data_IF_602554647743
#
_entry.id   IF_602554647743
#
_cell.length_a   1.000
_cell.length_b   1.000
_cell.length_c   1.000
_cell.angle_alpha   90.00
_cell.angle_beta   90.00
_cell.angle_gamma   90.00
#
_symmetry.space_group_name_H-M   'P 1'
#
loop_
_entity.id
_entity.type
_entity.pdbx_description
1 polymer ?
#
# COMPACT_ATOMS: atom_id res chain seq x y z
N UNK A 1 -4.47 -10.36 5.59
CA UNK A 1 -5.32 -10.96 6.68
C UNK A 1 -6.62 -9.48 6.52
N UNK A 2 -8.38 -10.07 6.66
CA UNK A 2 -9.23 -9.67 6.33
C UNK A 2 -9.35 -8.67 7.48
N UNK A 3 -9.77 -7.65 7.65
CA UNK A 3 -10.06 -6.55 8.95
C UNK A 3 -11.38 -7.56 9.81
N UNK A 4 -11.23 -7.53 10.80
CA UNK A 4 -11.74 -8.09 11.94
C UNK A 4 -13.12 -7.50 11.98
N UNK A 5 -13.65 -6.63 11.17
CA UNK A 5 -15.24 -6.53 10.69
C UNK A 5 -15.59 -6.96 9.27
N UNK A 6 -14.62 -7.64 8.57
CA UNK A 6 -15.28 -8.27 7.66
C UNK A 6 -16.31 -9.80 7.73
N UNK A 7 -17.52 -9.35 7.07
CA UNK A 7 -18.27 -10.27 7.16
C UNK A 7 -18.13 -11.49 5.81
N UNK A 8 -18.48 -12.47 5.93
CA UNK A 8 -18.89 -13.18 4.67
C UNK A 8 -19.91 -12.84 3.44
N UNK A 9 -20.80 -11.80 3.75
CA UNK A 9 -21.59 -11.39 2.72
C UNK A 9 -21.53 -9.81 2.48
N UNK A 10 -20.51 -9.11 2.83
CA UNK A 10 -19.67 -7.83 2.78
C UNK A 10 -19.20 -7.34 0.69
N UNK A 11 -19.43 -8.21 0.50
CA UNK A 11 -19.34 -7.64 -0.97
C UNK A 11 -20.50 -8.37 -1.75
N UNK A 12 -21.57 -8.50 -1.38
CA UNK A 12 -23.14 -8.80 -1.96
C UNK A 12 -24.12 -7.65 -2.10
N UNK A 13 -24.52 -7.43 -3.06
CA UNK A 13 -25.30 -6.31 -3.25
C UNK A 13 -27.21 -6.71 -2.47
N UNK A 14 -27.70 -6.12 -2.41
CA UNK A 14 -29.29 -6.01 -1.68
C UNK A 14 -29.85 -7.42 -2.27
N UNK A 15 -29.76 -7.63 -3.55
CA UNK A 15 -30.91 -8.94 -4.29
C UNK A 15 -29.16 -10.18 -4.19
N UNK A 16 -28.34 -10.17 -3.07
CA UNK A 16 -27.84 -10.97 -2.88
C UNK A 16 -26.15 -11.36 -3.91
N UNK A 17 -26.50 -10.67 -4.97
CA UNK A 17 -25.24 -11.33 -5.88
C UNK A 17 -23.84 -10.09 -5.61
N UNK A 18 -23.06 -10.83 -5.92
CA UNK A 18 -21.65 -10.25 -6.08
C UNK A 18 -21.47 -8.86 -6.91
N UNK A 19 -20.80 -7.86 -6.08
CA UNK A 19 -20.43 -6.46 -6.25
C UNK A 19 -19.34 -6.86 -6.68
N UNK A 20 -18.68 -6.42 -7.98
CA UNK A 20 -17.40 -6.20 -7.83
C UNK A 20 -16.50 -5.22 -7.60
N UNK A 21 -17.20 -4.26 -7.99
CA UNK A 21 -16.88 -2.61 -7.84
C UNK A 21 -16.46 -2.68 -6.10
N UNK A 22 -17.15 -2.90 -5.41
CA UNK A 22 -17.10 -3.31 -3.43
C UNK A 22 -15.73 -3.76 -3.56
N UNK A 23 -15.32 -5.26 -4.22
CA UNK A 23 -14.38 -5.92 -3.95
C UNK A 23 -13.09 -5.53 -4.60
N UNK A 24 -12.96 -4.62 -5.68
CA UNK A 24 -11.80 -4.46 -6.62
C UNK A 24 -11.65 -2.65 -6.02
N UNK A 25 -12.40 -1.37 -6.03
CA UNK A 25 -12.19 -0.51 -6.26
C UNK A 25 -12.56 0.54 -5.32
N UNK A 26 -13.30 -0.06 -4.33
CA UNK A 26 -13.83 0.51 -2.90
C UNK A 26 -12.90 0.70 -1.89
N UNK A 27 -13.32 0.82 -0.95
CA UNK A 27 -12.09 0.88 0.58
C UNK A 27 -12.10 -0.29 1.14
N UNK A 28 -13.52 -0.94 0.96
CA UNK A 28 -13.59 -2.63 1.45
C UNK A 28 -12.92 -3.25 0.80
N UNK A 29 -12.61 -3.25 -0.72
CA UNK A 29 -11.40 -3.88 -0.91
C UNK A 29 -10.14 -4.78 -0.59
N UNK A 30 -9.63 -3.76 0.21
CA UNK A 30 -8.76 -3.93 0.96
C UNK A 30 -8.22 -4.86 2.35
N UNK A 31 -7.56 -5.70 2.23
CA UNK A 31 -7.32 -6.59 3.10
C UNK A 31 -5.68 -5.59 3.83
N UNK A 32 -5.84 -6.46 5.54
CA UNK A 32 -4.22 -5.43 5.96
C UNK A 32 -3.17 -5.90 5.43
N UNK A 33 -2.28 -4.71 4.97
CA UNK A 33 -1.41 -5.11 4.21
C UNK A 33 -0.37 -5.53 5.48
N UNK A 34 0.69 -6.74 4.29
CA UNK A 34 1.28 -7.78 5.01
C UNK A 34 2.92 -7.78 4.37
N UNK A 35 3.47 -7.09 3.79
CA UNK A 35 4.19 -6.82 3.03
C UNK A 35 5.69 -6.07 4.35
N UNK A 36 5.75 -5.11 4.81
CA UNK A 36 6.58 -4.34 5.98
C UNK A 36 7.24 -5.46 6.66
N UNK A 37 5.77 -6.53 8.07
CA UNK A 37 5.67 -7.63 8.34
C UNK A 37 6.40 -8.64 8.02
N UNK A 38 6.34 -8.76 6.66
CA UNK A 38 7.00 -10.27 5.97
C UNK A 38 8.49 -9.96 5.73
N UNK A 39 8.31 -8.41 5.05
CA UNK A 39 10.08 -8.04 4.86
C UNK A 39 11.11 -8.49 6.06
N UNK A 40 10.66 -7.52 7.34
CA UNK A 40 11.25 -7.49 8.24
C UNK A 40 11.14 -8.94 9.55
N UNK A 41 10.22 -9.51 8.87
CA UNK A 41 10.29 -11.15 9.70
C UNK A 41 12.00 -11.90 9.22
N UNK A 42 11.67 -11.65 7.72
CA UNK A 42 12.76 -12.17 6.74
C UNK A 42 14.33 -11.70 7.06
N UNK A 43 13.91 -10.19 6.89
CA UNK A 43 15.12 -9.63 7.40
C UNK A 43 16.13 -9.98 8.77
N UNK A 44 15.20 -9.74 9.75
CA UNK A 44 15.33 -9.96 11.42
C UNK A 44 16.33 -11.74 10.94
N UNK A 45 15.38 -12.39 10.79
CA UNK A 45 15.70 -13.99 10.85
C UNK A 45 16.56 -13.98 10.18
N UNK A 46 16.83 -13.86 8.83
CA UNK A 46 17.62 -14.61 8.03
C UNK A 46 18.61 -13.32 7.20
N UNK A 47 18.48 -12.16 7.26
CA UNK A 47 19.55 -11.32 6.76
C UNK A 47 20.37 -10.92 7.88
N UNK A 48 21.17 -9.68 7.31
CA UNK A 48 22.61 -9.73 7.96
C UNK A 48 22.70 -8.08 7.71
N UNK A 49 21.98 -7.33 7.34
CA UNK A 49 21.50 -6.10 7.58
C UNK A 49 20.71 -5.19 8.12
N UNK A 50 20.73 -4.35 8.49
CA UNK A 50 19.52 -3.61 8.97
C UNK A 50 18.99 -2.76 8.54
N UNK A 51 17.67 -2.87 8.74
CA UNK A 51 16.10 -2.27 8.19
C UNK A 51 16.93 -0.98 7.23
N UNK A 52 16.90 0.22 8.34
CA UNK A 52 17.58 1.36 7.56
C UNK A 52 18.03 1.58 6.56
N UNK A 53 19.67 -0.01 6.03
CA UNK A 53 20.46 0.26 4.95
C UNK A 53 19.31 -0.11 3.84
N UNK A 54 19.10 -1.53 3.81
CA UNK A 54 18.10 -2.03 2.95
C UNK A 54 17.25 -1.35 2.41
N UNK A 55 16.29 -0.13 3.07
CA UNK A 55 14.95 0.68 2.84
C UNK A 55 15.76 1.70 2.28
N UNK A 56 17.12 2.27 2.33
CA UNK A 56 18.00 3.25 1.96
C UNK A 56 17.51 3.67 0.32
N UNK A 57 17.79 2.85 -0.23
CA UNK A 57 17.91 2.82 -1.46
C UNK A 57 16.82 3.60 -2.44
N UNK A 58 15.40 2.53 -1.75
CA UNK A 58 13.51 3.06 -2.20
C UNK A 58 13.78 4.21 -1.44
N UNK A 59 14.07 4.89 -0.23
CA UNK A 59 13.59 6.30 0.21
C UNK A 59 14.35 7.04 -0.43
N UNK A 60 15.47 7.30 -1.30
CA UNK A 60 16.05 7.78 -2.47
C UNK A 60 15.15 7.73 -3.98
N UNK A 61 15.04 6.72 -4.17
CA UNK A 61 14.05 6.88 -5.41
C UNK A 61 12.93 7.93 -5.40
N UNK A 62 12.17 7.31 -4.20
CA UNK A 62 10.55 8.13 -3.41
C UNK A 62 11.19 9.52 -3.77
N UNK A 63 12.16 9.93 -2.76
CA UNK A 63 12.15 11.44 -2.41
C UNK A 63 12.84 12.23 -3.61
N UNK A 64 13.85 11.77 -4.35
CA UNK A 64 14.93 12.31 -5.54
C UNK A 64 13.61 12.22 -6.93
N UNK A 65 13.34 11.37 -6.83
CA UNK A 65 12.24 10.87 -8.04
C UNK A 65 13.41 9.77 -8.95
N UNK A 66 12.43 9.26 -10.13
CA UNK A 66 12.94 8.40 -11.04
C UNK A 66 12.45 8.87 -12.38
N UNK A 67 13.12 8.63 -13.54
CA UNK A 67 12.21 8.97 -15.02
C UNK A 67 11.39 7.85 -15.30
N UNK A 68 9.99 8.06 -15.73
CA UNK A 68 8.83 7.22 -15.87
C UNK A 68 9.32 6.10 -17.33
N UNK A 69 9.53 5.03 -17.47
CA UNK A 69 9.97 4.24 -18.13
C UNK A 69 8.50 3.57 -19.21
N UNK A 70 9.09 3.60 -20.25
CA UNK A 70 7.67 2.94 -20.75
C UNK A 70 6.57 1.97 -20.23
N UNK A 71 7.10 0.86 -19.59
CA UNK A 71 6.09 0.39 -18.84
C UNK A 71 5.20 0.78 -17.74
N UNK A 72 5.75 2.06 -16.79
CA UNK A 72 4.90 2.78 -15.59
C UNK A 72 3.83 3.83 -16.64
N UNK A 73 4.59 4.46 -17.63
CA UNK A 73 3.87 5.15 -18.90
C UNK A 73 2.41 4.63 -19.17
N UNK A 74 2.41 3.37 -19.92
CA UNK A 74 1.47 2.72 -20.41
C UNK A 74 0.67 2.20 -19.16
N UNK A 75 1.03 1.39 -18.07
CA UNK A 75 0.28 0.96 -17.09
C UNK A 75 0.17 2.25 -16.63
N UNK A 76 0.65 3.38 -16.48
CA UNK A 76 -0.14 4.86 -15.49
C UNK A 76 -1.73 5.22 -16.70
N UNK A 77 -1.17 5.03 -17.98
CA UNK A 77 -2.16 5.06 -19.14
C UNK A 77 -3.38 4.08 -19.15
N UNK A 78 -3.30 3.39 -18.68
CA UNK A 78 -4.18 2.02 -19.49
C UNK A 78 -5.13 1.63 -17.98
N UNK A 79 -4.26 1.25 -16.91
CA UNK A 79 -4.67 0.77 -15.84
C UNK A 79 -5.14 2.06 -14.86
N UNK A 80 -4.57 2.44 -14.65
CA UNK A 80 -4.17 4.12 -13.56
C UNK A 80 -5.44 4.81 -13.93
N UNK A 81 -5.24 5.16 -15.26
CA UNK A 81 -6.44 6.12 -15.50
C UNK A 81 -8.04 5.61 -15.01
N UNK A 82 -7.92 4.52 -14.90
CA UNK A 82 -9.48 3.58 -14.12
C UNK A 82 -9.86 3.74 -12.81
N UNK A 83 -8.58 4.60 -11.62
CA UNK A 83 -8.90 4.38 -10.61
C UNK A 83 -8.09 5.62 -9.70
N UNK A 84 -7.07 5.67 -10.64
CA UNK A 84 -5.55 6.99 -9.51
C UNK A 84 -6.44 8.19 -9.63
N UNK A 85 -6.95 8.88 -11.15
CA UNK A 85 -7.78 9.86 -10.61
C UNK A 85 -8.81 9.77 -9.99
N UNK A 86 -9.52 9.49 -10.22
CA UNK A 86 -10.70 9.03 -8.98
C UNK A 86 -10.59 9.39 -7.74
N UNK A 87 -9.34 9.88 -7.52
CA UNK A 87 -8.72 9.89 -5.90
C UNK A 87 -7.76 11.14 -5.87
N UNK A 88 -8.13 12.03 -4.99
CA UNK A 88 -7.44 13.24 -4.96
C UNK A 88 -5.77 13.10 -4.59
N UNK A 89 -5.67 12.51 -3.43
CA UNK A 89 -4.47 11.90 -2.90
C UNK A 89 -3.39 11.48 -4.22
N UNK A 90 -4.37 10.45 -4.59
CA UNK A 90 -3.59 9.26 -5.97
C UNK A 90 -3.32 10.43 -7.31
N UNK A 91 -4.27 11.01 -7.88
CA UNK A 91 -4.32 12.34 -8.47
C UNK A 91 -2.89 13.07 -8.75
N UNK A 92 -2.78 13.69 -7.27
CA UNK A 92 -1.60 14.43 -6.73
C UNK A 92 -0.49 13.98 -6.83
N UNK A 93 -0.33 12.34 -7.10
CA UNK A 93 1.39 11.93 -7.05
C UNK A 93 1.41 11.52 -8.45
N UNK A 94 0.47 10.78 -9.30
CA UNK A 94 0.57 10.10 -10.32
C UNK A 94 0.07 10.72 -11.65
N UNK A 95 -1.00 12.12 -11.63
CA UNK A 95 -0.90 12.75 -13.12
C UNK A 95 -0.79 14.08 -12.77
N UNK A 96 -0.44 15.02 -13.18
CA UNK A 96 0.20 16.72 -13.86
C UNK A 96 -0.41 16.72 -15.31
N UNK A 97 -0.96 18.29 -14.81
CA UNK A 97 -1.54 18.36 -15.95
C UNK A 97 -3.19 18.29 -16.36
N UNK A 98 -3.32 17.15 -15.38
CA UNK A 98 -4.54 16.31 -16.23
C UNK A 98 -4.61 15.21 -16.82
N UNK A 99 -3.11 14.86 -16.81
CA UNK A 99 -2.91 13.92 -17.70
C UNK A 99 -2.43 12.65 -16.20
N UNK A 100 -1.90 11.51 -17.06
CA UNK A 100 -0.91 10.63 -15.99
C UNK A 100 0.17 11.12 -16.81
N UNK A 101 1.53 10.64 -15.95
CA UNK A 101 2.78 11.00 -16.41
C UNK A 101 3.35 10.01 -17.18
N UNK A 102 3.65 10.56 -18.43
CA UNK A 102 4.23 10.56 -19.33
C UNK A 102 5.88 9.63 -19.50
N UNK A 103 6.57 8.51 -20.55
CA UNK A 103 7.76 8.67 -20.75
C UNK A 103 8.60 9.68 -20.46
N UNK A 104 9.74 9.76 -19.86
CA UNK A 104 10.57 10.88 -19.96
C UNK A 104 10.45 11.83 -19.05
N UNK A 105 8.64 11.72 -18.10
CA UNK A 105 8.53 12.78 -17.03
C UNK A 105 9.23 12.03 -15.80
N UNK A 106 9.61 12.70 -14.62
CA UNK A 106 10.39 12.30 -13.06
C UNK A 106 9.40 11.89 -12.17
N UNK A 107 8.86 11.21 -12.00
CA UNK A 107 8.06 10.74 -10.74
C UNK A 107 8.69 11.18 -9.39
N UNK A 108 8.27 11.76 -8.64
CA UNK A 108 8.78 12.36 -7.39
C UNK A 108 7.33 12.01 -6.37
N UNK A 109 7.62 11.30 -5.33
CA UNK A 109 6.80 10.21 -4.46
C UNK A 109 7.05 10.85 -2.73
N UNK A 110 7.03 12.30 -2.58
CA UNK A 110 7.53 12.58 -1.25
C UNK A 110 6.90 12.33 -0.08
N UNK A 111 5.03 12.28 0.03
CA UNK A 111 4.71 11.39 0.96
C UNK A 111 5.27 10.08 0.97
N UNK A 112 5.30 9.12 -0.45
CA UNK A 112 5.97 7.85 0.45
C UNK A 112 7.33 7.87 0.49
N UNK A 113 8.50 8.42 0.45
CA UNK A 113 9.77 8.85 1.29
C UNK A 113 9.43 9.27 2.51
N UNK A 114 8.68 9.59 3.02
CA UNK A 114 8.59 10.26 4.60
C UNK A 114 7.92 9.14 5.33
N UNK A 115 7.29 8.08 4.13
CA UNK A 115 6.81 6.75 5.14
C UNK A 115 8.04 5.68 5.35
N UNK A 116 8.79 5.66 3.87
CA UNK A 116 9.85 5.18 3.64
C UNK A 116 11.03 5.51 5.29
N UNK A 117 11.19 6.99 5.05
CA UNK A 117 12.33 7.11 6.00
C UNK A 117 11.41 7.04 7.72
N UNK A 118 10.47 7.09 7.98
CA UNK A 118 10.07 6.72 9.39
C UNK A 118 10.26 5.41 9.25
N UNK A 119 10.07 4.11 8.62
CA UNK A 119 9.94 2.85 8.73
C UNK A 119 11.74 2.68 9.10
N UNK A 120 12.57 3.41 8.21
CA UNK A 120 13.72 2.92 8.58
C UNK A 120 13.98 3.54 9.85
N UNK A 121 13.74 4.35 10.09
CA UNK A 121 14.06 5.19 11.74
C UNK A 121 13.39 4.10 12.78
N UNK A 122 12.24 4.05 13.05
CA UNK A 122 11.54 3.77 14.05
C UNK A 122 11.21 1.31 13.67
N UNK A 123 11.52 1.25 12.83
CA UNK A 123 10.99 -0.34 12.34
C UNK A 123 9.73 -0.70 11.56
N UNK A 124 9.43 -1.73 11.79
CA UNK A 124 7.92 -2.10 11.27
C UNK A 124 6.72 -1.78 12.10
N UNK A 125 7.55 -1.16 13.35
CA UNK A 125 6.08 -0.81 13.68
C UNK A 125 5.52 0.36 13.56
N UNK A 126 5.98 1.45 12.81
CA UNK A 126 5.79 2.44 11.89
C UNK A 126 4.51 2.39 11.25
N UNK A 127 4.99 1.07 10.10
CA UNK A 127 3.51 0.92 9.49
C UNK A 127 2.41 0.28 10.42
N UNK A 128 2.76 -0.77 11.54
CA UNK A 128 1.51 -1.22 11.96
C UNK A 128 0.81 -0.68 13.38
N UNK A 129 1.68 0.29 13.67
CA UNK A 129 1.37 1.18 15.12
C UNK A 129 1.95 2.70 15.60
N UNK A 130 2.08 3.22 14.05
CA UNK A 130 2.95 4.10 14.01
C UNK A 130 2.14 5.65 13.19
N UNK A 131 2.56 6.41 13.06
CA UNK A 131 2.19 7.12 11.95
C UNK A 131 1.03 6.81 10.73
N UNK A 132 2.11 6.31 9.80
CA UNK A 132 1.31 5.28 8.49
C UNK A 132 0.24 4.50 9.33
N UNK A 133 0.05 3.61 10.13
CA UNK A 133 -0.96 3.02 10.35
C UNK A 133 -1.81 3.93 10.95
N UNK A 134 -2.10 5.26 11.49
CA UNK A 134 -2.97 6.22 11.70
C UNK A 134 -3.55 6.40 10.69
N UNK A 135 -2.93 7.02 9.49
CA UNK A 135 -2.89 7.54 7.76
C UNK A 135 -4.06 6.34 7.19
N UNK A 136 -3.77 5.31 7.40
CA UNK A 136 -4.64 3.84 7.07
C UNK A 136 -5.97 3.86 7.56
N UNK A 137 -6.01 4.18 8.88
CA UNK A 137 -7.10 3.91 9.79
C UNK A 137 -8.31 5.19 9.15
N UNK A 138 -6.96 6.42 9.43
CA UNK A 138 -8.35 7.46 8.70
C UNK A 138 -9.12 7.56 7.48
N UNK A 139 -8.20 7.06 6.67
CA UNK A 139 -8.31 6.88 5.38
C UNK A 139 -9.93 5.84 4.87
N UNK A 140 -9.32 4.76 5.91
CA UNK A 140 -10.63 3.93 5.74
C UNK A 140 -11.58 4.32 6.52
N UNK A 141 -11.71 4.94 7.45
CA UNK A 141 -12.71 5.62 8.55
C UNK A 141 -13.60 6.22 8.19
N UNK A 142 -12.41 7.14 7.13
CA UNK A 142 -13.19 8.60 6.13
C UNK A 142 -14.21 8.37 5.31
N UNK A 143 -13.81 6.94 4.32
CA UNK A 143 -14.46 6.19 3.15
C UNK A 143 -15.08 5.16 3.23
N UNK A 144 -15.57 4.69 4.51
CA UNK A 144 -16.15 3.21 4.92
C UNK A 144 -15.71 2.15 4.29
N UNK A 145 -14.42 2.33 4.73
CA UNK A 145 -13.48 1.00 4.88
C UNK A 145 -13.26 0.49 6.46
N UNK A 146 -12.75 -0.82 5.97
CA UNK A 146 -12.72 -1.58 7.74
C UNK A 146 -11.70 -1.70 8.62
N UNK A 147 -10.27 -1.31 7.91
CA UNK A 147 -8.93 -1.60 7.97
C UNK A 147 -9.14 -0.58 9.88
N UNK A 148 -8.56 -1.07 10.94
CA UNK A 148 -8.26 -0.40 12.28
C UNK A 148 -7.32 -0.39 12.64
N UNK A 149 -6.55 0.58 13.20
CA UNK A 149 -5.45 0.02 13.86
C UNK A 149 -5.67 -1.12 14.87
N UNK A 150 -6.50 -1.83 15.12
CA UNK A 150 -6.64 -2.87 15.77
C UNK A 150 -6.08 -3.92 15.04
N UNK A 151 -6.61 -3.72 14.00
CA UNK A 151 -6.02 -4.69 12.59
C UNK A 151 -4.64 -4.90 12.16
N UNK A 152 -4.42 -3.32 12.38
CA UNK A 152 -3.01 -3.38 11.51
C UNK A 152 -1.84 -3.18 13.01
N UNK A 153 -2.14 -3.30 14.08
CA UNK A 153 -1.42 -3.80 15.33
C UNK A 153 -1.51 -5.62 15.59
N UNK A 154 -2.58 -5.73 15.30
CA UNK A 154 -2.98 -7.77 15.11
C UNK A 154 -2.43 -8.36 13.98
N UNK A 155 -2.19 -7.68 13.08
CA UNK A 155 -1.54 -8.10 11.81
C UNK A 155 0.38 -9.28 12.35
N UNK A 156 0.42 -9.99 11.93
CA UNK A 156 1.52 -10.90 11.97
C UNK A 156 1.50 -11.79 10.64
N UNK A 157 3.21 -11.46 10.26
CA UNK A 157 3.68 -12.35 9.05
C UNK A 157 3.40 -14.00 9.77
N UNK A 158 3.96 -14.92 8.75
CA UNK A 158 4.01 -16.49 9.62
C UNK A 158 4.65 -17.34 8.45
N UNK A 159 5.70 -17.32 9.45
CA UNK A 159 6.60 -18.62 8.10
C UNK A 159 6.00 -19.55 8.27
N UNK A 160 6.22 -20.64 7.23
CA UNK A 160 5.54 -22.04 7.60
C UNK A 160 6.26 -22.68 6.67
N UNK A 161 6.21 -24.24 6.78
CA UNK A 161 6.50 -25.24 5.93
C UNK A 161 6.58 -24.81 4.45
N UNK A 162 7.58 -25.11 3.64
CA UNK A 162 7.34 -25.70 2.17
C UNK A 162 6.70 -26.64 1.94
N UNK A 163 5.72 -26.31 0.80
CA UNK A 163 4.94 -27.79 0.50
C UNK A 163 5.87 -28.41 -0.43
N UNK A 164 6.49 -29.94 -0.51
CA UNK A 164 7.36 -30.37 -1.45
C UNK A 164 6.77 -32.08 -1.45
N UNK A 165 7.22 -31.79 -3.34
CA UNK A 165 6.56 -33.66 -3.12
C UNK A 165 7.77 -34.40 -4.44
#
# INVERSE_FOLDING_TARGET
MAPAKATRDMFLDDQGNTDSKKSLTSHLASGTPGTVAGFSLALDKYGTMPLNKVVQPAFKLARDGFIVNDALADDLKTYGSEVLPNHENSKAIFWKEGEPLKKGDKLVQANLAKSLEMIAENGPDEFYKGTIAEQIAQEMQKNGGLISKEDLAAYKAVERTPISG
#
